data_IF_621194337058
#
_entry.id   IF_621194337058
#
_cell.length_a   1.000
_cell.length_b   1.000
_cell.length_c   1.000
_cell.angle_alpha   90.00
_cell.angle_beta   90.00
_cell.angle_gamma   90.00
#
_symmetry.space_group_name_H-M   'P 1'
#
loop_
_entity.id
_entity.type
_entity.pdbx_description
1 polymer ?
#
# COMPACT_ATOMS: atom_id res chain seq x y z
N UNK A 1 -15.03 -29.44 -6.31
CA UNK A 1 -14.39 -28.56 -7.01
C UNK A 1 -13.36 -27.23 -6.85
N UNK A 2 -12.25 -27.61 -5.82
CA UNK A 2 -11.37 -26.89 -5.55
C UNK A 2 -11.13 -25.41 -6.51
N UNK A 3 -11.65 -23.74 -6.34
CA UNK A 3 -11.30 -23.18 -6.86
C UNK A 3 -9.92 -22.93 -6.73
N UNK A 4 -8.95 -22.63 -7.63
CA UNK A 4 -7.52 -22.23 -7.50
C UNK A 4 -7.19 -20.45 -7.13
N UNK A 5 -8.18 -20.05 -6.33
CA UNK A 5 -7.82 -18.77 -5.86
C UNK A 5 -6.18 -18.04 -5.70
N UNK A 6 -5.71 -18.50 -4.96
CA UNK A 6 -4.38 -18.09 -4.76
C UNK A 6 -3.42 -18.28 -5.98
N UNK A 7 -3.71 -18.62 -7.35
CA UNK A 7 -3.11 -18.29 -8.61
C UNK A 7 -3.72 -17.57 -8.54
N UNK A 8 -4.79 -16.60 -8.77
CA UNK A 8 -4.80 -15.30 -9.47
C UNK A 8 -4.84 -14.31 -8.16
N UNK A 9 -4.32 -14.46 -6.89
CA UNK A 9 -3.88 -13.51 -6.12
C UNK A 9 -2.20 -13.25 -6.32
N UNK A 10 -1.53 -14.70 -6.60
CA UNK A 10 -0.25 -13.86 -6.56
C UNK A 10 0.15 -13.06 -7.08
N UNK A 11 -0.27 -12.86 -8.39
CA UNK A 11 0.55 -12.03 -9.38
C UNK A 11 0.33 -10.36 -8.96
N UNK A 12 -0.75 -10.29 -7.90
CA UNK A 12 -0.84 -8.79 -7.44
C UNK A 12 -0.27 -8.87 -6.42
N UNK A 13 0.11 -10.02 -5.42
CA UNK A 13 0.88 -9.78 -4.23
C UNK A 13 2.50 -9.24 -4.79
N UNK A 14 3.08 -10.31 -5.72
CA UNK A 14 4.35 -10.13 -6.16
C UNK A 14 4.55 -8.53 -6.90
N UNK A 15 3.46 -7.95 -7.63
CA UNK A 15 3.20 -6.62 -8.01
C UNK A 15 3.38 -5.29 -6.72
N UNK A 16 2.70 -6.07 -5.58
CA UNK A 16 2.95 -5.23 -4.43
C UNK A 16 4.06 -5.36 -3.93
N UNK A 17 4.58 -6.49 -3.76
CA UNK A 17 6.09 -6.67 -3.19
C UNK A 17 7.04 -5.66 -3.75
N UNK A 18 6.97 -5.96 -5.34
CA UNK A 18 7.73 -4.79 -6.37
C UNK A 18 7.93 -3.67 -6.03
N UNK A 19 6.35 -3.24 -6.10
CA UNK A 19 6.20 -1.77 -5.56
C UNK A 19 6.42 -1.04 -4.64
N UNK A 20 6.70 -1.79 -3.14
CA UNK A 20 6.93 -1.51 -1.40
C UNK A 20 8.28 -1.58 -2.00
N UNK A 21 8.94 -2.15 -2.25
CA UNK A 21 10.83 -2.55 -2.14
C UNK A 21 11.01 -1.42 -3.13
N UNK A 22 10.38 -1.19 -4.54
CA UNK A 22 10.83 0.07 -5.10
C UNK A 22 10.65 1.12 -4.57
N UNK A 23 9.86 1.87 -4.04
CA UNK A 23 9.42 2.62 -3.01
C UNK A 23 10.47 2.98 -2.07
N UNK A 24 10.59 1.95 -1.31
CA UNK A 24 11.63 2.09 0.25
C UNK A 24 13.10 2.71 -0.60
N UNK A 25 13.55 1.81 -1.77
CA UNK A 25 14.54 2.13 -2.06
C UNK A 25 14.83 3.23 -2.70
N UNK A 26 13.73 4.10 -3.22
CA UNK A 26 13.81 5.42 -4.23
C UNK A 26 13.66 6.17 -2.63
N UNK A 27 12.78 5.72 -1.57
CA UNK A 27 12.75 6.78 -0.44
C UNK A 27 14.28 6.86 0.79
N UNK A 28 15.06 5.78 0.63
CA UNK A 28 15.95 5.61 1.30
C UNK A 28 17.49 6.70 0.21
N UNK A 29 17.21 6.12 -0.78
CA UNK A 29 18.08 6.88 -1.74
C UNK A 29 17.74 8.20 -2.02
N UNK A 30 16.61 9.17 -1.65
CA UNK A 30 16.66 10.25 -2.35
C UNK A 30 15.98 11.00 -0.72
N UNK A 31 16.57 10.34 0.32
CA UNK A 31 16.14 10.78 1.88
C UNK A 31 16.76 12.44 2.44
N UNK A 32 17.80 12.48 1.52
CA UNK A 32 18.03 14.18 2.35
C UNK A 32 17.43 15.00 1.08
N UNK A 33 17.11 14.76 0.01
CA UNK A 33 16.51 15.55 -0.99
C UNK A 33 15.22 15.77 -0.76
N UNK A 34 14.29 14.98 -0.11
CA UNK A 34 12.88 14.97 0.11
C UNK A 34 12.86 16.25 1.76
N UNK A 35 11.98 16.78 1.67
CA UNK A 35 11.50 17.99 2.72
C UNK A 35 11.04 17.14 3.40
N UNK A 36 10.27 15.81 3.28
CA UNK A 36 9.66 15.20 4.26
C UNK A 36 9.88 13.27 4.03
N UNK A 37 10.74 13.22 4.42
CA UNK A 37 11.32 11.58 4.20
C UNK A 37 10.30 10.78 5.05
N UNK A 38 10.36 11.14 6.12
CA UNK A 38 9.70 10.66 7.76
C UNK A 38 8.16 10.12 6.90
N UNK A 39 7.12 11.37 6.51
CA UNK A 39 5.80 11.45 5.69
C UNK A 39 6.16 10.33 4.84
N UNK A 40 7.14 9.93 4.22
CA UNK A 40 6.68 9.46 3.00
C UNK A 40 6.70 7.20 3.42
N UNK A 41 8.21 7.26 4.37
CA UNK A 41 8.02 6.53 4.51
C UNK A 41 6.96 5.86 5.96
N UNK A 42 6.36 6.84 6.52
CA UNK A 42 4.92 6.44 6.89
C UNK A 42 3.87 6.14 5.87
N UNK A 43 3.77 7.00 4.80
CA UNK A 43 2.84 6.63 3.84
C UNK A 43 2.73 5.42 3.08
N UNK A 44 4.35 4.92 3.06
CA UNK A 44 4.42 2.95 2.53
C UNK A 44 4.34 2.71 3.00
N UNK A 45 4.51 2.31 4.36
CA UNK A 45 4.14 1.46 5.53
C UNK A 45 2.52 1.69 5.84
N UNK A 46 1.92 2.48 6.27
CA UNK A 46 0.67 2.33 6.46
C UNK A 46 -0.26 2.27 5.12
N UNK A 47 0.71 1.97 3.49
CA UNK A 47 -0.70 1.99 2.87
C UNK A 47 -1.97 0.85 2.70
N UNK A 48 -1.65 0.10 3.38
CA UNK A 48 -2.73 -1.01 3.51
C UNK A 48 -3.67 -0.73 4.56
N UNK A 49 -3.08 -0.51 5.89
CA UNK A 49 -3.98 -0.35 7.14
C UNK A 49 -5.00 1.26 6.52
N UNK A 50 -4.37 2.65 6.21
CA UNK A 50 -4.60 3.70 5.72
C UNK A 50 -6.19 3.17 4.67
N UNK A 51 -5.86 2.49 3.49
CA UNK A 51 -6.77 2.37 3.11
C UNK A 51 -7.71 1.44 3.51
N UNK A 52 -7.69 0.63 4.16
CA UNK A 52 -8.96 0.16 5.31
C UNK A 52 -9.47 1.20 6.28
N UNK A 53 -8.68 1.93 6.81
CA UNK A 53 -9.30 3.25 7.53
C UNK A 53 -10.37 4.53 6.50
N UNK A 54 -9.46 4.56 5.25
CA UNK A 54 -10.35 5.27 4.44
C UNK A 54 -11.56 4.93 3.91
N UNK A 55 -11.50 3.78 3.99
CA UNK A 55 -12.86 2.50 3.42
C UNK A 55 -13.90 2.78 4.54
N UNK A 56 -13.30 2.68 5.63
CA UNK A 56 -14.32 2.66 6.76
C UNK A 56 -15.12 3.75 6.95
N UNK A 57 -13.79 5.08 6.96
CA UNK A 57 -14.26 6.17 7.46
C UNK A 57 -15.01 6.83 6.15
N UNK A 58 -14.69 6.81 4.73
CA UNK A 58 -16.07 7.73 3.73
C UNK A 58 -16.85 6.50 3.27
N UNK A 59 -16.72 4.91 3.78
CA UNK A 59 -17.82 3.94 3.47
C UNK A 59 -19.01 4.08 4.05
N UNK A 60 -19.04 4.50 5.36
CA UNK A 60 -20.00 5.29 6.61
C UNK A 60 -21.48 6.13 5.70
N UNK A 61 -21.03 6.33 4.56
CA UNK A 61 -21.88 6.86 4.02
C UNK A 61 -23.36 6.10 3.87
N UNK A 62 -24.27 6.04 5.22
CA UNK A 62 -25.80 5.56 5.79
C UNK A 62 -26.59 6.33 4.15
N UNK A 63 -26.76 5.54 2.97
CA UNK A 63 -27.98 5.61 2.25
C UNK A 63 -29.04 5.69 3.05
N UNK A 64 -29.56 5.98 3.83
CA UNK A 64 -30.89 6.16 4.19
C UNK A 64 -31.53 6.89 2.60
#
# INVERSE_FOLDING_TARGET
MMSNTLALLAPFFILYVILLVTALIDLIRNWNNRQNPILWLLLICFVSTIGSIIYFIFGRKDYR
#
